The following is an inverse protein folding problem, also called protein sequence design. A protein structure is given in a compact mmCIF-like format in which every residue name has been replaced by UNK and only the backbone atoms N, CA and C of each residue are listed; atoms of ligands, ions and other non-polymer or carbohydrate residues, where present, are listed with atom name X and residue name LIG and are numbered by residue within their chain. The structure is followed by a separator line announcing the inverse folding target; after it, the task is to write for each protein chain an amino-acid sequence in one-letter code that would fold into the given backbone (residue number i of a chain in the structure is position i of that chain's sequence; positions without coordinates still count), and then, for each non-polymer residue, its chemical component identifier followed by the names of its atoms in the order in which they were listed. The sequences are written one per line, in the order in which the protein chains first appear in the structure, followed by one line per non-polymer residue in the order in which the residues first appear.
data_IF_065894239780
#
_entry.id   IF_065894239780
#
_cell.length_a   1.000
_cell.length_b   1.000
_cell.length_c   1.000
_cell.angle_alpha   90.00
_cell.angle_beta   90.00
_cell.angle_gamma   90.00
#
_symmetry.space_group_name_H-M   'P 1'
#
loop_
_entity.id
_entity.type
_entity.pdbx_description
1 polymer ?
#
# COMPACT_ATOMS: atom_id res chain seq x y z
N UNK A 1 -46.65 -29.00 13.68
CA UNK A 1 -46.80 -27.61 14.57
C UNK A 1 -44.66 -27.50 14.14
N UNK A 2 -44.22 -27.22 13.00
CA UNK A 2 -42.65 -26.80 12.61
C UNK A 2 -42.22 -25.63 13.29
N UNK A 3 -41.36 -25.54 14.01
CA UNK A 3 -40.44 -24.08 13.90
C UNK A 3 -39.86 -23.78 13.25
N UNK A 4 -39.83 -23.00 12.67
CA UNK A 4 -38.99 -22.32 11.03
C UNK A 4 -38.43 -21.53 12.04
N UNK A 5 -36.49 -22.29 12.47
CA UNK A 5 -35.55 -21.63 12.73
C UNK A 5 -34.88 -20.94 11.67
N UNK A 6 -35.59 -19.23 11.53
CA UNK A 6 -34.85 -18.54 11.05
C UNK A 6 -33.45 -18.47 10.83
N UNK A 7 -32.46 -18.85 10.08
CA UNK A 7 -31.28 -18.49 9.77
C UNK A 7 -30.74 -17.36 9.49
N UNK A 8 -30.04 -16.93 10.73
CA UNK A 8 -29.70 -15.43 10.70
C UNK A 8 -28.85 -15.31 9.80
N UNK A 9 -28.88 -15.02 8.70
CA UNK A 9 -27.59 -14.91 7.05
C UNK A 9 -26.39 -13.69 8.02
N UNK A 10 -25.58 -14.35 8.49
CA UNK A 10 -24.70 -13.53 8.91
C UNK A 10 -23.77 -12.53 7.65
N UNK A 11 -24.14 -13.46 6.79
CA UNK A 11 -23.53 -13.07 5.44
C UNK A 11 -24.11 -11.25 5.04
N UNK A 12 -25.28 -11.22 5.28
CA UNK A 12 -26.24 -10.21 5.11
C UNK A 12 -26.03 -9.30 6.27
N UNK A 13 -25.84 -9.46 7.43
CA UNK A 13 -25.79 -8.34 8.26
C UNK A 13 -24.73 -8.11 8.04
N UNK A 14 -23.32 -8.33 8.09
CA UNK A 14 -21.98 -7.94 7.41
C UNK A 14 -22.36 -7.30 6.59
N UNK A 15 -22.56 -7.20 5.23
CA UNK A 15 -22.88 -6.67 3.89
C UNK A 15 -23.98 -5.33 4.02
N UNK A 16 -24.75 -5.70 4.67
CA UNK A 16 -26.05 -4.41 4.90
C UNK A 16 -25.59 -3.26 6.09
N UNK A 17 -24.38 -3.65 7.12
CA UNK A 17 -23.67 -3.34 8.00
C UNK A 17 -22.16 -2.37 7.52
N UNK A 18 -21.63 -3.16 6.78
CA UNK A 18 -20.57 -2.34 5.71
C UNK A 18 -20.79 -1.99 5.15
N UNK A 19 -21.83 -1.15 4.34
CA UNK A 19 -21.46 0.02 3.38
C UNK A 19 -22.55 1.73 3.99
N UNK A 20 -23.20 0.67 5.40
CA UNK A 20 -23.75 2.49 6.06
C UNK A 20 -23.07 2.76 6.78
N UNK A 21 -21.90 3.69 6.74
CA UNK A 21 -21.19 4.20 7.24
C UNK A 21 -21.62 5.98 6.96
N UNK A 22 -23.02 6.12 7.53
CA UNK A 22 -23.88 7.25 6.97
C UNK A 22 -24.08 7.64 8.74
N UNK A 23 -23.74 7.50 8.94
CA UNK A 23 -23.55 8.12 10.91
C UNK A 23 -22.76 9.44 11.33
N UNK A 24 -22.03 10.25 10.15
CA UNK A 24 -21.60 11.51 10.50
C UNK A 24 -21.94 12.15 9.35
N UNK A 25 -22.28 13.66 10.15
CA UNK A 25 -22.42 14.75 8.84
C UNK A 25 -21.37 14.70 7.88
N UNK A 26 -21.45 15.88 6.57
CA UNK A 26 -20.03 15.84 5.89
C UNK A 26 -19.28 16.78 6.90
N UNK A 27 -19.58 17.53 7.93
CA UNK A 27 -19.19 18.08 8.47
C UNK A 27 -18.49 17.06 9.68
N UNK A 28 -18.79 16.52 10.08
CA UNK A 28 -17.84 15.37 10.97
C UNK A 28 -17.01 14.37 10.27
N UNK A 29 -17.50 14.14 9.29
CA UNK A 29 -16.06 13.59 8.16
C UNK A 29 -14.74 14.29 8.38
N UNK A 30 -15.06 15.44 7.65
CA UNK A 30 -14.04 16.64 7.66
C UNK A 30 -13.21 16.51 9.15
N UNK A 31 -13.91 17.02 9.84
CA UNK A 31 -13.44 17.08 11.31
C UNK A 31 -12.44 15.94 12.20
N UNK A 32 -13.35 14.74 11.92
CA UNK A 32 -12.94 12.95 12.27
C UNK A 32 -11.22 12.91 10.96
N UNK A 33 -11.63 13.27 10.11
CA UNK A 33 -10.54 13.37 9.01
C UNK A 33 -9.56 14.14 9.40
N UNK A 34 -9.56 15.24 9.87
CA UNK A 34 -8.49 16.42 10.41
C UNK A 34 -8.18 15.84 11.77
N UNK A 35 -8.55 15.73 12.55
CA UNK A 35 -8.18 14.94 13.92
C UNK A 35 -7.22 13.74 13.25
N UNK A 36 -7.13 12.78 12.90
CA UNK A 36 -6.67 12.46 12.93
C UNK A 36 -5.88 12.11 11.82
N UNK A 37 -5.47 12.89 11.05
CA UNK A 37 -4.65 13.20 10.24
C UNK A 37 -3.70 13.86 11.03
N UNK A 38 -3.82 14.82 11.95
CA UNK A 38 -2.80 15.64 12.36
C UNK A 38 -2.44 14.93 13.58
N UNK A 39 -3.26 13.52 14.47
CA UNK A 39 -2.58 12.63 14.98
C UNK A 39 -1.19 11.97 14.33
N UNK A 40 -1.89 11.12 13.23
CA UNK A 40 -1.45 10.29 12.59
C UNK A 40 0.25 10.73 12.13
N UNK A 41 0.49 12.05 11.52
CA UNK A 41 1.37 12.88 11.05
C UNK A 41 2.39 13.37 12.08
N UNK A 42 1.62 13.52 13.33
CA UNK A 42 2.27 13.74 14.45
C UNK A 42 3.36 12.32 15.00
N UNK A 43 2.50 11.43 15.28
CA UNK A 43 3.18 9.83 15.35
C UNK A 43 4.08 9.86 14.22
N UNK A 44 3.83 9.66 12.70
CA UNK A 44 4.56 9.09 12.21
C UNK A 44 6.17 9.84 11.89
N UNK A 45 6.00 11.19 12.63
CA UNK A 45 7.15 12.24 12.53
C UNK A 45 8.22 11.79 13.65
N UNK A 46 7.42 11.88 15.10
CA UNK A 46 7.99 11.92 16.06
C UNK A 46 8.47 9.65 16.22
N UNK A 47 8.19 8.95 15.47
CA UNK A 47 9.20 7.62 14.95
C UNK A 47 10.11 8.06 13.91
N UNK A 48 10.23 9.44 13.58
CA UNK A 48 11.38 9.02 12.43
C UNK A 48 10.91 8.24 11.05
N UNK A 49 9.31 8.12 10.90
CA UNK A 49 9.30 7.01 9.41
C UNK A 49 9.54 8.24 8.25
N UNK A 50 8.78 9.76 8.63
CA UNK A 50 9.10 10.13 7.69
C UNK A 50 9.73 11.62 8.09
N UNK A 51 10.53 12.62 7.08
CA UNK A 51 11.03 13.71 7.44
C UNK A 51 10.06 14.98 7.46
N UNK A 52 9.92 16.09 7.09
CA UNK A 52 9.16 17.36 7.77
C UNK A 52 8.47 17.43 6.11
N UNK A 53 8.91 17.23 4.78
CA UNK A 53 8.26 17.28 3.81
C UNK A 53 7.24 16.16 3.56
N UNK A 54 8.32 14.90 3.89
CA UNK A 54 7.21 13.19 3.91
C UNK A 54 5.65 13.91 4.65
N UNK A 55 6.00 14.04 6.02
CA UNK A 55 5.22 14.65 6.82
C UNK A 55 3.95 15.24 6.36
N UNK A 56 4.09 16.53 5.63
CA UNK A 56 3.04 17.12 4.95
C UNK A 56 2.67 16.55 3.37
N UNK A 57 3.16 15.69 3.06
CA UNK A 57 2.92 15.07 1.92
C UNK A 57 1.91 13.95 2.32
N UNK A 58 2.21 13.17 3.22
CA UNK A 58 1.10 12.36 4.18
C UNK A 58 0.53 12.91 4.79
N UNK A 59 0.68 14.12 5.42
CA UNK A 59 -0.79 14.50 6.10
C UNK A 59 -1.89 15.16 4.89
N UNK A 60 -1.77 15.50 3.35
CA UNK A 60 -2.48 15.75 2.48
C UNK A 60 -3.34 14.08 2.35
N UNK A 61 -2.13 13.05 2.43
CA UNK A 61 -2.84 12.17 1.42
C UNK A 61 -3.48 10.93 2.51
N UNK A 62 -3.41 10.89 3.78
CA UNK A 62 -4.19 10.86 5.03
C UNK A 62 -4.96 11.48 5.06
N UNK A 63 -5.57 12.47 4.78
CA UNK A 63 -6.90 13.42 4.77
C UNK A 63 -7.61 12.90 3.79
N UNK A 64 -7.26 12.75 2.46
CA UNK A 64 -7.73 12.25 1.11
C UNK A 64 -8.19 11.46 1.27
N UNK A 65 -7.17 10.13 1.92
CA UNK A 65 -8.00 8.53 2.21
C UNK A 65 -8.87 8.37 2.61
N UNK A 66 -9.18 9.67 3.67
CA UNK A 66 -9.97 9.26 5.24
C UNK A 66 -11.47 9.48 4.38
N UNK A 67 -11.45 10.83 3.93
CA UNK A 67 -12.55 11.08 3.34
C UNK A 67 -12.71 10.99 2.30
N UNK A 68 -12.24 10.45 1.21
CA UNK A 68 -12.60 9.49 -0.14
C UNK A 68 -12.51 8.00 0.23
N UNK A 69 -11.48 7.35 0.93
CA UNK A 69 -12.09 5.84 1.05
C UNK A 69 -12.59 5.38 2.47
N UNK A 70 -12.91 6.40 3.39
CA UNK A 70 -13.50 6.25 4.88
C UNK A 70 -12.09 5.55 5.75
N UNK A 71 -12.63 5.17 6.79
CA UNK A 71 -12.09 4.02 8.03
C UNK A 71 -10.88 3.22 7.37
N UNK A 72 -11.69 2.36 6.61
CA UNK A 72 -11.02 1.68 5.71
C UNK A 72 -9.63 1.70 5.00
N UNK A 73 -9.90 2.83 4.58
CA UNK A 73 -8.29 3.15 3.41
C UNK A 73 -7.68 4.14 4.51
N UNK A 74 -7.94 4.64 5.72
CA UNK A 74 -7.20 4.86 6.58
C UNK A 74 -6.45 3.91 7.40
N UNK A 75 -6.99 3.11 7.86
CA UNK A 75 -6.45 1.54 8.42
C UNK A 75 -5.43 0.99 7.55
N UNK A 76 -5.98 0.94 5.87
CA UNK A 76 -4.82 0.25 4.94
C UNK A 76 -3.76 1.62 4.97
N UNK A 77 -3.68 2.68 5.26
CA UNK A 77 -2.39 3.29 4.99
C UNK A 77 -1.75 3.24 6.41
N UNK A 78 -2.19 3.47 7.68
CA UNK A 78 -1.55 2.73 8.54
C UNK A 78 -1.18 1.74 8.34
N UNK A 79 -1.58 0.51 7.73
CA UNK A 79 -0.65 -0.74 7.87
C UNK A 79 0.31 -0.65 6.98
N UNK A 80 0.11 0.31 5.96
CA UNK A 80 1.14 0.26 4.55
C UNK A 80 2.45 0.76 6.02
N UNK A 81 2.02 2.06 6.16
CA UNK A 81 3.16 2.71 7.02
C UNK A 81 4.00 1.72 8.06
N UNK A 82 3.02 0.75 8.97
CA UNK A 82 3.95 0.15 10.03
C UNK A 82 4.14 -0.86 9.35
N UNK A 83 4.35 -1.68 8.07
CA UNK A 83 4.62 -2.70 7.58
C UNK A 83 6.45 -2.02 6.68
N UNK A 84 6.18 -0.94 6.41
CA UNK A 84 7.12 -0.05 5.72
C UNK A 84 8.02 0.49 6.72
N UNK A 85 7.27 0.94 7.88
CA UNK A 85 8.25 1.47 9.27
C UNK A 85 9.28 0.10 9.82
N UNK A 86 8.44 -1.18 9.99
CA UNK A 86 9.07 -2.11 10.74
C UNK A 86 10.02 -3.08 9.68
N UNK A 87 9.57 -2.73 8.59
CA UNK A 87 11.05 -3.64 7.99
C UNK A 87 11.97 -2.52 7.82
N UNK A 88 12.06 -1.50 7.47
CA UNK A 88 12.96 -0.49 7.24
C UNK A 88 13.99 -0.85 8.22
N UNK A 89 13.32 -1.15 9.54
CA UNK A 89 14.03 -1.52 10.45
C UNK A 89 14.79 -2.74 10.84
N UNK A 90 14.12 -3.28 9.68
CA UNK A 90 14.77 -5.29 10.23
C UNK A 90 16.44 -5.05 9.42
N UNK A 91 17.12 -5.56 10.02
CA UNK A 91 18.46 -5.92 9.43
C UNK A 91 18.90 -4.18 9.14
N UNK A 92 18.92 -3.25 9.53
CA UNK A 92 19.35 -1.84 9.79
C UNK A 92 20.84 -1.80 9.71
N UNK A 93 21.73 -2.80 10.74
CA UNK A 93 22.91 -2.33 10.13
C UNK A 93 23.57 -2.88 8.80
N UNK A 94 23.06 -4.23 8.74
CA UNK A 94 23.92 -4.84 7.07
C UNK A 94 23.51 -4.11 6.36
N UNK A 95 21.76 -2.78 5.99
CA UNK A 95 21.81 -2.18 4.85
C UNK A 95 22.56 -1.31 5.08
N UNK A 96 23.09 -0.65 5.83
CA UNK A 96 23.73 0.33 6.37
C UNK A 96 25.50 0.19 6.11
N UNK A 97 25.97 -1.11 6.19
CA UNK A 97 27.04 -2.03 5.71
C UNK A 97 27.21 -2.01 4.10
N UNK A 98 25.82 -1.90 3.40
CA UNK A 98 25.86 -2.36 2.24
C UNK A 98 25.77 -1.00 0.86
N UNK A 99 25.52 0.13 2.20
CA UNK A 99 25.35 1.49 1.22
C UNK A 99 23.63 1.21 0.80
N UNK A 100 23.07 0.55 1.69
CA UNK A 100 21.54 0.79 0.54
C UNK A 100 20.55 1.02 1.70
N UNK A 101 20.89 0.92 3.32
CA UNK A 101 19.92 1.68 4.28
C UNK A 101 19.10 3.15 3.73
N UNK A 102 17.92 2.58 4.09
CA UNK A 102 17.07 4.51 4.10
C UNK A 102 17.62 5.27 5.38
N UNK A 103 17.41 6.54 4.90
CA UNK A 103 17.92 7.75 5.66
C UNK A 103 17.21 7.71 7.02
N UNK A 104 17.81 7.59 7.84
CA UNK A 104 17.69 8.21 9.41
C UNK A 104 16.39 8.48 9.69
N UNK A 105 16.17 9.70 8.71
CA UNK A 105 15.12 11.04 8.97
C UNK A 105 13.69 10.62 8.46
N UNK A 106 13.87 9.85 7.90
CA UNK A 106 12.77 8.53 7.34
C UNK A 106 12.49 9.35 5.29
N UNK A 107 11.67 9.13 5.25
CA UNK A 107 10.96 8.90 3.56
C UNK A 107 10.61 10.56 3.39
N UNK A 108 11.12 11.06 2.17
CA UNK A 108 10.51 12.28 2.10
C UNK A 108 9.45 12.61 1.46
N UNK A 109 9.02 13.58 0.75
CA UNK A 109 7.82 13.79 0.03
C UNK A 109 7.78 13.29 -1.36
N UNK A 110 8.87 13.24 -1.81
CA UNK A 110 8.89 12.21 -3.36
C UNK A 110 8.60 10.89 -3.08
N UNK A 111 9.21 10.14 -2.26
CA UNK A 111 9.31 9.10 -1.63
C UNK A 111 7.28 8.69 -1.47
N UNK A 112 6.89 9.47 -0.87
CA UNK A 112 5.66 8.76 0.22
C UNK A 112 4.80 10.04 -1.53
N UNK A 113 4.32 10.55 -1.74
CA UNK A 113 4.06 10.64 -2.99
C UNK A 113 4.24 9.64 -4.02
N UNK A 114 5.42 9.13 -4.19
CA UNK A 114 5.67 7.51 -5.56
C UNK A 114 4.81 6.75 -4.68
N UNK A 115 4.86 6.34 -3.44
CA UNK A 115 3.99 4.82 -3.30
C UNK A 115 2.57 5.31 -3.42
N UNK A 116 1.88 6.39 -2.75
CA UNK A 116 0.85 6.76 -2.63
C UNK A 116 -0.27 7.13 -3.03
N UNK A 117 0.42 7.80 -4.32
CA UNK A 117 -0.26 8.92 -5.36
C UNK A 117 -1.09 8.36 -5.96
N UNK A 118 -1.10 7.55 -6.71
CA UNK A 118 -2.27 6.50 -7.23
C UNK A 118 -3.11 5.72 -6.71
N UNK A 119 -3.27 5.61 -5.24
CA UNK A 119 -4.14 5.80 -4.15
C UNK A 119 -5.29 6.36 -3.75
N UNK A 120 -3.94 7.81 -3.84
CA UNK A 120 -4.89 8.91 -3.02
C UNK A 120 -5.72 9.65 -4.28
N UNK A 121 -5.07 9.61 -5.48
CA UNK A 121 -5.89 10.02 -6.73
C UNK A 121 -7.26 9.15 -6.49
N UNK A 122 -7.28 7.82 -6.84
CA UNK A 122 -8.81 6.90 -7.20
C UNK A 122 -9.40 7.43 -5.46
N UNK A 123 -8.97 7.77 -4.54
CA UNK A 123 -10.10 8.21 -3.34
C UNK A 123 -10.32 9.28 -3.66
N UNK A 124 -9.76 10.51 -4.22
CA UNK A 124 -10.17 11.66 -4.72
C UNK A 124 -10.75 11.73 -5.76
N UNK A 125 -11.26 11.28 -6.52
CA UNK A 125 -12.14 11.14 -7.76
C UNK A 125 -13.03 10.17 -7.23
N UNK A 126 -13.06 9.19 -6.60
CA UNK A 126 -13.98 8.50 -5.89
C UNK A 126 -14.58 9.80 -4.80
N UNK A 127 -14.61 10.80 -4.50
CA UNK A 127 -14.90 11.27 -2.97
C UNK A 127 -16.09 12.45 -3.85
N UNK A 128 -15.57 12.67 -5.15
CA UNK A 128 -15.89 14.00 -6.14
C UNK A 128 -16.92 13.75 -7.04
N UNK A 129 -17.50 12.42 -7.33
CA UNK A 129 -18.52 11.74 -8.32
C UNK A 129 -18.98 10.57 -7.78
N UNK A 130 -20.26 10.11 -8.70
CA UNK A 130 -20.45 8.82 -8.07
C UNK A 130 -20.07 7.99 -9.23
N UNK A 131 -18.74 7.93 -8.47
CA UNK A 131 -17.52 6.56 -9.19
C UNK A 131 -18.35 5.37 -8.95
N UNK A 132 -17.80 4.32 -9.84
CA UNK A 132 -17.42 3.50 -9.81
C UNK A 132 -16.80 2.48 -8.88
N UNK A 133 -17.43 1.73 -7.56
CA UNK A 133 -16.91 1.44 -6.77
C UNK A 133 -15.12 0.46 -7.67
N UNK A 134 -15.30 0.37 -8.91
CA UNK A 134 -13.68 -0.23 -8.87
C UNK A 134 -12.78 0.97 -8.71
N UNK A 135 -12.63 1.98 -8.81
CA UNK A 135 -11.63 2.97 -7.88
C UNK A 135 -10.89 2.64 -6.37
N UNK A 136 -12.19 1.99 -5.67
CA UNK A 136 -12.25 1.61 -4.60
C UNK A 136 -11.19 0.59 -4.38
N UNK A 137 -11.63 -0.69 -5.32
CA UNK A 137 -10.83 -1.83 -5.75
C UNK A 137 -8.66 -1.24 -6.19
N UNK A 138 -9.03 -0.40 -6.92
CA UNK A 138 -7.79 0.39 -7.81
C UNK A 138 -6.85 0.90 -6.56
N UNK A 139 -7.19 1.85 -5.22
CA UNK A 139 -7.12 2.29 -4.27
C UNK A 139 -6.15 1.34 -3.42
N UNK A 140 -7.16 -0.03 -3.47
CA UNK A 140 -6.66 -1.08 -2.26
C UNK A 140 -5.47 -1.98 -3.35
N UNK A 141 -5.43 -1.78 -4.22
CA UNK A 141 -4.54 -2.61 -4.91
C UNK A 141 -3.33 -1.99 -5.13
N UNK A 142 -3.28 -0.78 -5.67
CA UNK A 142 -2.24 0.26 -4.90
C UNK A 142 -1.46 0.87 -4.11
N UNK A 143 -2.25 0.53 -2.28
CA UNK A 143 -1.53 0.55 -1.56
C UNK A 143 -1.03 -0.95 -1.00
N UNK A 144 -1.74 -2.17 -1.09
CA UNK A 144 -1.72 -3.34 -1.55
C UNK A 144 0.08 -3.42 -2.10
N UNK A 145 0.37 -2.95 -3.45
CA UNK A 145 1.31 -2.82 -3.64
C UNK A 145 2.88 -1.90 -3.52
N UNK A 146 2.24 -0.96 -3.19
CA UNK A 146 3.67 -0.36 -2.28
C UNK A 146 3.88 -0.45 -0.67
N UNK A 147 2.87 -1.50 -0.14
CA UNK A 147 3.48 -2.36 0.88
C UNK A 147 4.06 -3.69 0.49
N UNK A 148 3.54 -4.09 -0.55
CA UNK A 148 4.30 -5.43 -1.06
C UNK A 148 5.68 -4.97 -1.46
N UNK A 149 5.90 -3.97 -2.34
CA UNK A 149 7.14 -3.77 -3.30
C UNK A 149 8.31 -3.19 -1.89
N UNK A 150 7.71 -2.58 -1.20
CA UNK A 150 8.35 -2.07 -0.22
C UNK A 150 9.36 -3.26 1.09
N UNK A 151 7.93 -4.08 1.74
CA UNK A 151 8.22 -5.03 2.56
C UNK A 151 9.21 -6.00 1.28
N UNK A 152 8.71 -6.28 0.11
CA UNK A 152 10.02 -7.35 -0.70
C UNK A 152 11.22 -6.65 -0.32
N UNK A 153 11.79 -5.66 -0.75
CA UNK A 153 12.84 -4.84 -1.02
C UNK A 153 13.33 -5.28 0.67
N UNK A 154 12.99 -4.35 1.39
CA UNK A 154 13.19 -4.22 2.83
C UNK A 154 13.93 -5.93 3.11
N UNK A 155 13.28 -6.81 3.35
CA UNK A 155 13.24 -7.84 3.42
C UNK A 155 14.14 -8.54 2.75
N UNK A 156 14.26 -8.66 1.83
CA UNK A 156 15.15 -9.09 0.57
C UNK A 156 16.49 -8.55 1.14
N UNK A 157 16.59 -7.37 1.64
CA UNK A 157 17.77 -6.53 1.46
C UNK A 157 18.43 -7.02 3.07
N UNK A 158 17.99 -7.32 4.12
CA UNK A 158 18.17 -8.26 5.36
C UNK A 158 18.71 -8.97 5.60
N UNK A 159 17.68 -10.25 4.66
CA UNK A 159 18.05 -11.64 5.01
C UNK A 159 18.38 -12.86 3.85
N UNK A 160 18.38 -11.96 2.75
CA UNK A 160 18.38 -13.09 1.39
C UNK A 160 20.03 -12.84 1.52
N UNK A 161 20.86 -14.07 1.59
CA UNK A 161 22.16 -14.18 0.81
C UNK A 161 22.13 -13.68 -1.11
N UNK A 162 21.24 -14.42 -1.41
CA UNK A 162 21.52 -14.78 -2.93
C UNK A 162 20.02 -13.99 -3.30
N UNK A 163 20.24 -13.07 -4.20
CA UNK A 163 19.57 -11.74 -4.62
C UNK A 163 19.36 -12.47 -6.49
N UNK A 164 18.58 -12.33 -7.14
CA UNK A 164 18.74 -12.31 -8.76
C UNK A 164 18.60 -11.78 -9.07
N UNK A 165 18.65 -11.03 -10.59
CA UNK A 165 18.16 -10.15 -11.17
C UNK A 165 17.08 -10.82 -12.12
N UNK A 166 15.84 -10.37 -12.55
CA UNK A 166 14.26 -10.64 -12.64
C UNK A 166 14.46 -10.61 -13.91
N UNK A 167 15.65 -10.49 -14.63
CA UNK A 167 15.33 -10.72 -16.72
C UNK A 167 15.64 -11.30 -16.53
N UNK A 168 17.27 -12.23 -16.20
CA UNK A 168 18.16 -12.96 -16.64
C UNK A 168 18.57 -14.39 -15.76
N UNK A 169 17.97 -14.06 -14.02
CA UNK A 169 18.76 -14.61 -13.43
C UNK A 169 19.65 -14.63 -12.75
N UNK A 170 20.64 -13.70 -13.35
CA UNK A 170 21.82 -13.50 -12.85
C UNK A 170 22.15 -13.33 -11.55
N UNK A 171 22.47 -14.01 -10.14
CA UNK A 171 23.39 -13.52 -8.81
C UNK A 171 23.72 -11.98 -9.15
N UNK A 172 22.90 -11.52 -8.01
CA UNK A 172 23.35 -10.18 -8.02
C UNK A 172 23.67 -9.71 -6.49
N UNK A 173 24.18 -9.09 -6.08
CA UNK A 173 23.93 -8.50 -4.67
C UNK A 173 22.85 -7.68 -4.19
N UNK A 174 22.40 -7.64 -2.88
CA UNK A 174 21.40 -7.06 -2.51
C UNK A 174 21.28 -6.13 -2.90
N UNK A 175 19.89 -5.63 -2.90
CA UNK A 175 19.91 -3.55 -3.43
C UNK A 175 20.10 -3.03 -4.62
N UNK A 176 20.17 -4.41 -5.50
CA UNK A 176 20.65 -3.95 -7.26
C UNK A 176 19.00 -3.35 -7.47
N UNK A 177 19.09 -2.57 -8.10
CA UNK A 177 17.72 -2.63 -8.34
C UNK A 177 17.35 -3.37 -9.58
N UNK A 178 16.03 -3.84 -9.73
CA UNK A 178 15.19 -4.89 -9.86
C UNK A 178 15.72 -6.68 -9.41
N UNK A 179 16.92 -6.69 -8.38
CA UNK A 179 16.86 -7.90 -7.56
C UNK A 179 15.86 -8.61 -7.08
N UNK A 180 15.39 -9.65 -7.47
CA UNK A 180 14.40 -10.27 -6.34
C UNK A 180 15.04 -11.34 -5.66
N UNK A 181 14.29 -11.88 -4.49
CA UNK A 181 14.87 -13.40 -3.77
C UNK A 181 13.28 -13.70 -2.86
N UNK A 182 13.52 -14.95 -3.01
CA UNK A 182 12.16 -15.48 -2.38
C UNK A 182 12.60 -15.08 -0.78
N UNK A 183 12.70 -14.87 -0.25
CA UNK A 183 12.49 -13.86 1.09
C UNK A 183 12.01 -13.04 1.13
N UNK A 184 12.35 -12.51 0.07
CA UNK A 184 11.82 -10.76 0.02
C UNK A 184 10.00 -10.71 -0.62
N UNK A 185 10.44 -11.83 -2.12
CA UNK A 185 9.28 -12.01 -2.48
C UNK A 185 7.83 -12.52 -1.34
N UNK A 186 8.18 -13.63 -0.64
CA UNK A 186 6.91 -13.78 0.12
C UNK A 186 6.68 -13.00 1.03
N UNK A 187 7.74 -12.57 1.38
CA UNK A 187 7.57 -11.03 2.24
C UNK A 187 6.40 -10.00 1.72
N UNK A 188 6.51 -9.92 0.46
CA UNK A 188 5.73 -9.10 0.04
C UNK A 188 4.26 -9.64 -0.30
N UNK A 189 4.56 -10.58 -0.82
CA UNK A 189 2.80 -11.20 -1.14
C UNK A 189 2.39 -11.30 0.35
N UNK A 190 2.98 -11.65 1.53
CA UNK A 190 1.87 -12.01 2.85
C UNK A 190 1.91 -9.82 3.33
N UNK A 191 2.62 -8.89 2.98
CA UNK A 191 2.49 -7.88 2.80
C UNK A 191 0.82 -7.23 1.74
N UNK A 192 1.17 -7.77 0.68
CA UNK A 192 -0.31 -7.52 -0.28
C UNK A 192 -1.21 -8.25 0.09
N UNK A 193 -1.14 -9.13 0.75
CA UNK A 193 -2.52 -9.95 1.40
C UNK A 193 -2.85 -9.17 2.71
N UNK A 194 -2.12 -8.71 3.82
CA UNK A 194 -2.19 -8.00 5.12
C UNK A 194 -2.88 -6.72 4.88
N UNK A 195 -2.40 -5.89 3.87
CA UNK A 195 -3.17 -4.78 3.37
C UNK A 195 -4.65 -4.70 2.95
N UNK A 196 -4.57 -5.56 1.70
CA UNK A 196 -5.66 -6.30 1.34
C UNK A 196 -6.95 -6.27 2.20
N UNK A 197 -6.15 -7.37 3.51
CA UNK A 197 -7.38 -8.15 4.20
C UNK A 197 -7.89 -7.00 4.93
N UNK A 198 -7.12 -5.80 5.58
CA UNK A 198 -7.62 -4.84 6.10
C UNK A 198 -8.36 -3.55 5.27
N UNK A 199 -8.15 -3.76 3.67
CA UNK A 199 -9.07 -2.97 3.12
C UNK A 199 -10.65 -3.82 3.14
N UNK A 200 -10.63 -5.26 3.28
CA UNK A 200 -11.46 -6.17 3.31
C UNK A 200 -12.57 -5.89 4.46
N UNK A 201 -11.54 -5.68 5.80
CA UNK A 201 -12.60 -6.28 7.06
C UNK A 201 -12.81 -4.18 7.39
N UNK A 202 -12.04 -3.36 6.60
CA UNK A 202 -12.33 -1.65 7.13
C UNK A 202 -13.58 -1.53 6.11
N UNK A 203 -14.54 -2.66 5.44
CA UNK A 203 -15.52 -2.25 4.44
C UNK A 203 -15.07 -1.67 3.39
N UNK A 204 -14.12 -1.59 3.13
CA UNK A 204 -13.48 -0.76 1.51
C UNK A 204 -13.56 -1.95 0.30
N UNK A 205 -13.68 -2.95 0.55
CA UNK A 205 -13.64 -4.27 -0.82
C UNK A 205 -14.23 -5.26 -0.18
N UNK A 206 -15.53 -5.73 -0.88
CA UNK A 206 -16.18 -6.84 -0.79
C UNK A 206 -15.13 -7.73 -1.19
N UNK A 207 -15.78 -9.53 -0.96
CA UNK A 207 -14.73 -10.35 -0.58
C UNK A 207 -14.04 -10.85 -2.07
N UNK A 208 -15.08 -10.79 -3.05
CA UNK A 208 -15.17 -10.98 -4.55
C UNK A 208 -13.84 -10.35 -4.96
N UNK A 209 -13.40 -9.20 -4.51
CA UNK A 209 -12.43 -8.65 -4.89
C UNK A 209 -11.37 -8.79 -4.46
N UNK A 210 -11.13 -9.34 -3.02
CA UNK A 210 -9.97 -9.67 -2.67
C UNK A 210 -9.03 -10.02 -2.97
N UNK A 211 -8.78 -11.53 -3.59
CA UNK A 211 -7.94 -12.14 -4.42
C UNK A 211 -7.39 -10.99 -5.67
N UNK A 212 -8.68 -10.40 -6.17
CA UNK A 212 -8.13 -9.72 -7.51
C UNK A 212 -7.04 -8.64 -6.39
N UNK A 213 -7.30 -7.98 -5.66
CA UNK A 213 -6.75 -6.74 -5.09
C UNK A 213 -5.04 -7.55 -4.42
N UNK A 214 -4.91 -8.50 -3.98
CA UNK A 214 -3.82 -9.14 -4.34
C UNK A 214 -2.83 -9.64 -5.19
N UNK A 215 -3.89 -10.03 -6.35
CA UNK A 215 -3.36 -10.26 -7.36
C UNK A 215 -2.56 -9.02 -8.02
N UNK A 216 -3.58 -8.34 -8.31
CA UNK A 216 -2.79 -6.92 -9.25
C UNK A 216 -1.56 -6.13 -7.98
N UNK A 217 -1.85 -6.23 -6.78
CA UNK A 217 -0.38 -5.93 -6.13
C UNK A 217 0.81 -6.83 -6.79
N UNK A 218 0.61 -8.14 -6.50
CA UNK A 218 1.74 -8.66 -6.80
C UNK A 218 2.03 -8.49 -8.13
N UNK A 219 1.49 -8.10 -9.08
CA UNK A 219 1.56 -8.39 -10.63
C UNK A 219 2.34 -6.50 -10.36
N UNK A 220 2.14 -5.63 -9.68
CA UNK A 220 2.37 -4.10 -10.05
C UNK A 220 4.01 -4.54 -8.75
N UNK A 221 4.20 -5.02 -7.78
CA UNK A 221 5.49 -6.01 -7.12
C UNK A 221 6.63 -6.50 -8.37
N UNK A 222 5.99 -7.31 -9.37
CA UNK A 222 6.88 -7.98 -10.34
C UNK A 222 7.33 -7.01 -11.73
N UNK A 223 6.31 -5.72 -11.98
CA UNK A 223 6.58 -4.99 -12.67
C UNK A 223 7.60 -3.61 -12.03
N UNK A 224 7.45 -3.18 -11.11
CA UNK A 224 8.31 -2.89 -10.31
C UNK A 224 10.18 -3.05 -10.55
N UNK A 225 9.88 -4.89 -10.38
CA UNK A 225 11.53 -5.50 -10.20
C UNK A 225 11.68 -5.42 -11.72
N UNK A 226 10.51 -5.49 -12.89
CA UNK A 226 11.35 -5.15 -14.22
C UNK A 226 11.44 -4.08 -14.59
N UNK A 227 10.94 -2.83 -14.10
CA UNK A 227 11.17 -1.39 -14.28
C UNK A 227 12.77 -1.30 -13.75
N UNK A 228 12.88 -1.51 -12.37
CA UNK A 228 14.25 -1.40 -11.66
C UNK A 228 14.95 -1.89 -12.68
N UNK A 229 14.63 -3.25 -13.06
CA UNK A 229 16.01 -3.74 -13.55
C UNK A 229 16.26 -2.87 -15.48
N UNK A 230 15.69 -2.90 -16.17
CA UNK A 230 15.60 -2.17 -17.60
C UNK A 230 15.80 -0.78 -17.19
N UNK A 231 15.09 -0.15 -16.69
CA UNK A 231 15.01 1.68 -16.85
C UNK A 231 16.10 2.06 -15.78
N UNK A 232 15.83 2.01 -14.51
CA UNK A 232 16.49 2.81 -13.40
C UNK A 232 18.02 2.20 -13.28
N UNK A 233 18.26 0.74 -13.44
CA UNK A 233 19.76 0.24 -14.01
C UNK A 233 20.39 1.27 -15.42
N UNK A 234 19.80 1.84 -16.21
CA UNK A 234 20.06 2.87 -17.25
C UNK A 234 20.33 4.29 -16.83
N UNK A 235 19.52 4.57 -15.64
CA UNK A 235 19.22 5.74 -15.56
C UNK A 235 18.60 6.74 -16.10
N UNK A 236 17.16 5.72 -17.23
CA UNK A 236 16.32 6.56 -17.44
C UNK A 236 15.32 7.43 -16.87
N UNK A 237 15.04 6.09 -15.54
CA UNK A 237 14.35 6.70 -14.51
C UNK A 237 14.73 6.64 -13.34
N UNK A 238 13.92 7.27 -12.26
CA UNK A 238 14.98 7.02 -10.78
C UNK A 238 13.72 6.52 -9.98
N UNK A 239 13.87 5.71 -8.57
CA UNK A 239 13.50 5.22 -7.75
C UNK A 239 12.16 5.29 -7.51
N UNK A 240 11.88 6.89 -7.62
CA UNK A 240 10.67 6.93 -7.28
C UNK A 240 9.33 6.92 -8.91
N UNK A 241 9.86 7.31 -9.74
CA UNK A 241 9.00 7.10 -11.07
C UNK A 241 8.61 5.34 -10.99
N UNK A 242 9.30 4.69 -10.90
CA UNK A 242 9.63 3.17 -10.35
C UNK A 242 8.32 2.85 -9.81
N UNK A 243 8.52 3.23 -8.56
CA UNK A 243 7.53 3.01 -7.58
C UNK A 243 5.85 3.84 -8.13
N UNK A 244 5.82 4.66 -8.83
CA UNK A 244 4.49 4.96 -8.84
C UNK A 244 4.53 4.31 -10.38
N UNK A 245 4.92 3.92 -11.12
CA UNK A 245 4.31 3.20 -12.39
C UNK A 245 4.18 1.98 -11.84
N UNK A 246 4.71 1.21 -10.82
CA UNK A 246 4.71 -0.08 -10.38
C UNK A 246 3.16 -0.23 -9.27
N UNK A 247 2.79 1.19 -8.63
CA UNK A 247 1.47 1.05 -8.09
C UNK A 247 0.28 1.76 -8.94
N UNK A 248 0.52 2.07 -10.33
CA UNK A 248 -0.48 2.27 -11.00
C UNK A 248 -1.00 1.50 -12.16
N UNK A 249 0.08 0.41 -12.69
CA UNK A 249 0.05 -0.81 -12.92
C UNK A 249 -0.78 -1.82 -11.84
N UNK A 250 -0.36 -1.56 -10.66
CA UNK A 250 -1.69 -2.73 -10.30
C UNK A 250 -2.93 -2.21 -9.93
N UNK A 251 -2.85 -0.74 -9.91
CA UNK A 251 -4.65 -0.02 -9.81
C UNK A 251 -5.26 -0.32 -11.07
N UNK A 252 -4.71 -0.34 -12.06
CA UNK A 252 -5.12 -0.54 -13.70
C UNK A 252 -5.20 -1.55 -14.49
N UNK A 253 -4.44 -3.02 -13.50
CA UNK A 253 -4.44 -4.10 -13.58
C UNK A 253 -5.64 -4.73 -12.61
N UNK A 254 -5.85 -4.61 -11.72
CA UNK A 254 -7.26 -4.50 -10.66
C UNK A 254 -8.46 -4.21 -11.16
N UNK A 255 -8.65 -3.36 -12.64
CA UNK A 255 -9.37 -2.75 -13.00
C UNK A 255 -9.75 -4.09 -14.49
N UNK A 256 -8.77 -4.98 -14.69
CA UNK A 256 -9.03 -5.49 -15.85
C UNK A 256 -9.41 -6.97 -15.33
N UNK A 257 -9.15 -7.31 -14.14
CA UNK A 257 -8.88 -8.23 -13.47
C UNK A 257 -10.64 -8.34 -13.07
N UNK A 258 -11.58 -7.94 -12.84
CA UNK A 258 -13.17 -7.55 -12.85
C UNK A 258 -14.11 -7.95 -13.53
#
# INVERSE_FOLDING_TARGET
MAASIAKCDLSNFIVTNVYSFDLTSFADRWAIGGLLTLFFTAVARWVRGVTNGGALAGAIICFVLYVGGGPGAFAALITVFALAWITTQLGYPRKQKLGIAERREGRNAAQVLANLGVATACAAIYAVGHSPTVLLLALSSALSEAAADTVSSEVGQAFSEKARLITNWKPVPAGTNGAVSLTGTLAGIAAAGTVSAVCFFGGLLPRRWLAVSVSAAILGMVVDSFLGAWLERRGLVNNHSVNFLSTLAAAVASSWLT
#
